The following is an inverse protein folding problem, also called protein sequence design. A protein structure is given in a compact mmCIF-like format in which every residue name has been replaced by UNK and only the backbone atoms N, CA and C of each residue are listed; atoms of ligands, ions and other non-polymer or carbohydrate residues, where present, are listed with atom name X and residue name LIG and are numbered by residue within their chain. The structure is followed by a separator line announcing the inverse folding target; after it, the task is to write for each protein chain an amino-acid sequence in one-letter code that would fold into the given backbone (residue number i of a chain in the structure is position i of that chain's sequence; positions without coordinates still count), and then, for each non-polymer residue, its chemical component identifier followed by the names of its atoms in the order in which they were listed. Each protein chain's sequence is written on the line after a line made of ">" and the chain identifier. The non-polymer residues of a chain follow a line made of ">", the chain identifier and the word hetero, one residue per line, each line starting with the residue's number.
data_IF_129546174961
#
_entry.id   IF_129546174961
#
_cell.length_a   1.000
_cell.length_b   1.000
_cell.length_c   1.000
_cell.angle_alpha   90.00
_cell.angle_beta   90.00
_cell.angle_gamma   90.00
#
_symmetry.space_group_name_H-M   'P 1'
#
loop_
_entity.id
_entity.type
_entity.pdbx_description
1 polymer ?
#
# COMPACT_ATOMS: atom_id res chain seq x y z
N UNK A 1 -4.98 27.86 -17.54
CA UNK A 1 -5.29 26.46 -17.42
C UNK A 1 -4.03 25.70 -16.85
N UNK A 2 -4.24 24.81 -15.93
CA UNK A 2 -2.78 23.97 -15.87
C UNK A 2 -3.22 22.63 -16.21
N UNK A 3 -2.39 22.17 -17.66
CA UNK A 3 -2.66 20.59 -18.26
C UNK A 3 -3.09 19.09 -17.67
N UNK A 4 -4.10 18.48 -17.61
CA UNK A 4 -4.27 17.25 -16.69
C UNK A 4 -3.09 16.87 -16.71
N UNK A 5 -2.46 16.64 -17.73
CA UNK A 5 -1.43 16.02 -17.91
C UNK A 5 0.33 16.41 -16.89
N UNK A 6 -0.02 17.57 -16.18
CA UNK A 6 0.49 17.93 -15.56
C UNK A 6 -0.11 17.85 -13.67
N UNK A 7 -1.02 17.77 -14.02
CA UNK A 7 -1.76 17.53 -12.99
C UNK A 7 -1.61 16.07 -12.41
N UNK A 8 -1.81 15.35 -13.66
CA UNK A 8 -1.57 13.55 -13.37
C UNK A 8 0.04 13.00 -12.98
N UNK A 9 0.84 14.11 -13.36
CA UNK A 9 2.57 14.45 -13.47
C UNK A 9 3.14 13.97 -11.90
N UNK A 10 1.87 15.42 -11.33
CA UNK A 10 2.32 16.28 -9.89
C UNK A 10 1.60 14.52 -9.13
N UNK A 11 0.63 14.67 -9.41
CA UNK A 11 -0.39 13.15 -8.52
C UNK A 11 0.66 12.08 -8.22
N UNK A 12 0.48 11.61 -9.79
CA UNK A 12 0.98 10.34 -9.94
C UNK A 12 2.73 10.21 -9.34
N UNK A 13 3.63 11.31 -9.69
CA UNK A 13 4.60 10.96 -9.02
C UNK A 13 5.59 10.63 -10.01
N UNK A 14 5.82 11.77 -11.01
CA UNK A 14 6.70 11.45 -12.37
C UNK A 14 8.33 11.43 -12.50
N UNK A 15 9.08 11.03 -10.96
CA UNK A 15 10.26 10.88 -11.20
C UNK A 15 10.23 9.37 -11.71
N UNK A 16 10.96 9.68 -13.06
CA UNK A 16 11.09 8.00 -14.03
C UNK A 16 12.25 7.00 -13.03
N UNK A 17 11.54 6.29 -12.29
CA UNK A 17 12.15 5.63 -11.23
C UNK A 17 12.95 4.09 -12.18
N UNK A 18 14.20 4.46 -12.30
CA UNK A 18 14.84 3.50 -12.96
C UNK A 18 15.29 2.55 -11.60
N UNK A 19 15.23 1.27 -11.17
CA UNK A 19 15.54 0.52 -10.03
C UNK A 19 15.10 0.65 -8.70
N UNK A 20 14.15 0.86 -8.56
CA UNK A 20 13.21 1.18 -7.04
C UNK A 20 13.44 -0.15 -6.51
N UNK A 21 13.48 -1.15 -7.44
CA UNK A 21 13.71 -2.60 -6.81
C UNK A 21 14.87 -2.72 -6.53
N UNK A 22 16.07 -2.06 -6.47
CA UNK A 22 17.04 -2.11 -5.73
C UNK A 22 17.37 -1.20 -4.84
N UNK A 23 16.30 -0.48 -4.31
CA UNK A 23 16.69 0.43 -3.28
C UNK A 23 17.01 -0.14 -1.88
N UNK A 24 17.24 -0.03 -1.17
CA UNK A 24 17.45 -0.92 0.22
C UNK A 24 15.80 -0.26 1.18
N UNK A 25 15.47 0.63 1.18
CA UNK A 25 14.43 0.77 1.75
C UNK A 25 13.27 -0.34 0.85
N UNK A 26 13.27 -0.21 -0.05
CA UNK A 26 12.02 -1.25 -0.55
C UNK A 26 12.44 -3.00 -0.56
N UNK A 27 13.57 -3.07 -0.50
CA UNK A 27 14.41 -4.53 -0.57
C UNK A 27 13.89 -5.11 1.20
N UNK A 28 14.53 -3.93 2.05
CA UNK A 28 14.01 -3.93 3.70
C UNK A 28 12.33 -4.33 3.68
N UNK A 29 11.46 -3.31 2.98
CA UNK A 29 10.18 -3.79 3.24
C UNK A 29 9.53 -4.92 2.66
N UNK A 30 10.27 -5.24 1.50
CA UNK A 30 9.87 -6.80 0.83
C UNK A 30 9.90 -8.03 1.72
N UNK A 31 11.49 -8.11 2.28
CA UNK A 31 12.15 -8.74 3.30
C UNK A 31 11.46 -8.77 4.66
N UNK A 32 10.95 -7.79 5.16
CA UNK A 32 9.87 -7.98 6.57
C UNK A 32 8.82 -7.97 6.21
N UNK A 33 8.27 -8.28 5.04
CA UNK A 33 7.05 -8.81 4.51
C UNK A 33 7.12 -10.56 4.64
N UNK A 34 7.81 -10.51 3.89
CA UNK A 34 8.10 -11.97 3.65
C UNK A 34 8.44 -12.45 5.47
N UNK A 35 8.94 -11.79 5.79
CA UNK A 35 9.43 -12.63 7.29
C UNK A 35 7.91 -12.50 8.12
N UNK A 36 7.80 -11.59 8.20
CA UNK A 36 5.59 -11.61 8.53
C UNK A 36 4.93 -12.86 8.10
N UNK A 37 4.84 -13.16 7.13
CA UNK A 37 4.01 -13.64 6.43
C UNK A 37 4.86 -15.27 6.70
N UNK A 38 6.20 -15.72 6.97
CA UNK A 38 6.42 -16.72 7.70
C UNK A 38 6.28 -17.25 8.82
N UNK A 39 5.76 -15.97 9.82
CA UNK A 39 5.52 -15.94 11.44
C UNK A 39 3.71 -16.00 11.30
N UNK A 40 3.38 -15.44 10.36
CA UNK A 40 1.73 -15.17 9.95
C UNK A 40 0.73 -16.47 10.72
N UNK A 41 1.45 -17.35 9.78
CA UNK A 41 0.45 -19.13 10.25
C UNK A 41 0.56 -19.47 11.34
N UNK A 42 1.70 -18.95 12.57
CA UNK A 42 1.87 -19.03 13.70
C UNK A 42 0.86 -18.43 14.52
N UNK A 43 0.20 -17.18 14.36
CA UNK A 43 -0.35 -16.29 14.85
C UNK A 43 -1.92 -16.39 14.49
N UNK A 44 -2.30 -16.82 13.39
CA UNK A 44 -3.66 -16.98 12.89
C UNK A 44 -4.46 -17.95 12.44
N UNK A 45 -5.71 -18.54 11.91
CA UNK A 45 -5.85 -19.22 11.70
C UNK A 45 -5.90 -19.24 9.84
N UNK A 46 -5.03 -21.00 9.26
CA UNK A 46 -4.72 -20.52 7.82
C UNK A 46 -5.65 -20.86 7.10
N UNK A 47 -6.40 -19.70 6.29
CA UNK A 47 -6.94 -19.71 5.24
C UNK A 47 -6.64 -19.72 4.13
N UNK A 48 -5.99 -20.33 3.37
CA UNK A 48 -5.51 -19.93 1.90
C UNK A 48 -6.93 -19.44 1.04
N UNK A 49 -6.81 -18.96 -0.09
CA UNK A 49 -7.16 -19.21 -1.43
C UNK A 49 -7.06 -20.46 -1.95
N UNK A 50 -7.95 -21.71 -2.28
CA UNK A 50 -7.79 -22.43 -3.32
C UNK A 50 -7.22 -21.91 -4.35
N UNK A 51 -6.32 -23.28 -4.81
CA UNK A 51 -5.27 -23.26 -6.06
C UNK A 51 -6.27 -22.66 -7.36
N UNK A 52 -7.11 -23.39 -7.07
CA UNK A 52 -8.43 -23.06 -8.62
C UNK A 52 -8.89 -21.75 -8.55
N UNK A 53 -9.03 -20.92 -7.46
CA UNK A 53 -9.68 -19.49 -7.29
C UNK A 53 -8.03 -18.63 -7.25
N UNK A 54 -6.93 -18.86 -7.55
CA UNK A 54 -5.81 -18.19 -7.80
C UNK A 54 -5.54 -17.35 -8.84
N UNK A 55 -6.64 -17.52 -9.81
CA UNK A 55 -6.64 -16.72 -11.59
C UNK A 55 -8.32 -16.33 -11.23
N UNK A 56 -9.03 -16.78 -10.35
CA UNK A 56 -10.19 -15.49 -10.24
C UNK A 56 -10.33 -14.51 -10.82
N UNK A 57 -11.60 -13.75 -11.31
CA UNK A 57 -11.01 -12.40 -11.51
C UNK A 57 -11.40 -11.70 -9.71
N UNK A 58 -12.38 -12.11 -8.84
CA UNK A 58 -12.03 -11.98 -7.39
C UNK A 58 -10.82 -11.87 -6.78
N UNK A 59 -9.74 -13.22 -6.83
CA UNK A 59 -8.85 -12.69 -6.71
C UNK A 59 -7.80 -11.49 -7.50
N UNK A 60 -8.17 -11.15 -8.30
CA UNK A 60 -7.35 -10.43 -9.45
C UNK A 60 -8.06 -9.09 -8.83
N UNK A 61 -8.99 -8.82 -8.89
CA UNK A 61 -9.74 -7.56 -8.19
C UNK A 61 -8.84 -7.50 -6.39
N UNK A 62 -9.10 -8.47 -5.91
CA UNK A 62 -8.98 -7.91 -4.49
C UNK A 62 -6.69 -8.02 -4.40
N UNK A 63 -6.21 -9.06 -4.88
CA UNK A 63 -5.05 -9.23 -4.96
C UNK A 63 -4.21 -8.18 -5.76
N UNK A 64 -4.43 -7.27 -6.76
CA UNK A 64 -3.88 -6.44 -8.10
C UNK A 64 -4.79 -5.13 -8.11
N UNK A 65 -5.83 -5.27 -8.68
CA UNK A 65 -6.32 -4.10 -9.38
C UNK A 65 -6.81 -3.18 -7.72
N UNK A 66 -7.80 -3.71 -6.84
CA UNK A 66 -7.86 -2.84 -5.86
C UNK A 66 -6.38 -2.25 -4.93
N UNK A 67 -5.38 -2.87 -5.15
CA UNK A 67 -4.05 -2.21 -4.34
C UNK A 67 -3.41 -1.05 -5.43
N UNK A 68 -3.59 -0.86 -6.52
CA UNK A 68 -3.38 -0.50 -7.69
C UNK A 68 -4.41 0.99 -7.42
N UNK A 69 -5.59 0.91 -7.02
CA UNK A 69 -6.64 1.51 -6.97
C UNK A 69 -6.29 2.54 -5.68
N UNK A 70 -6.49 1.98 -4.75
CA UNK A 70 -6.09 2.11 -3.51
C UNK A 70 -4.75 2.80 -3.36
N UNK A 71 -3.29 2.71 -3.88
CA UNK A 71 -2.25 3.49 -3.86
C UNK A 71 -2.13 4.87 -4.59
N UNK A 72 -3.08 4.66 -5.97
CA UNK A 72 -3.25 5.61 -6.74
C UNK A 72 -4.17 7.03 -6.03
N UNK A 73 -5.19 6.13 -5.26
CA UNK A 73 -6.44 7.28 -4.61
C UNK A 73 -5.46 7.91 -3.35
N UNK A 74 -4.85 6.97 -2.38
CA UNK A 74 -3.94 8.16 -1.40
C UNK A 74 -2.97 7.98 -1.17
N UNK A 75 -2.23 7.69 -1.95
CA UNK A 75 -0.71 8.23 -2.07
C UNK A 75 -0.24 9.10 -3.45
N UNK A 76 -1.07 8.53 -5.08
CA UNK A 76 -1.45 9.87 -5.72
C UNK A 76 -2.17 11.01 -5.17
N UNK A 77 -3.33 10.82 -5.02
CA UNK A 77 -4.15 11.95 -4.65
C UNK A 77 -3.68 12.66 -3.69
N UNK A 78 -4.31 11.81 -2.24
CA UNK A 78 -4.48 12.30 -1.47
C UNK A 78 -3.04 12.96 -0.43
N UNK A 79 -1.89 12.12 -0.13
CA UNK A 79 -0.76 12.05 -0.03
C UNK A 79 -0.02 13.37 -0.94
N UNK A 80 -0.28 13.07 -2.19
CA UNK A 80 -0.09 14.09 -3.07
C UNK A 80 -0.43 15.92 -3.15
N UNK A 81 -1.87 16.18 -2.65
CA UNK A 81 -2.26 17.05 -2.50
C UNK A 81 -1.52 17.70 -1.24
N UNK A 82 -1.79 16.63 -0.16
CA UNK A 82 -1.25 16.97 1.64
C UNK A 82 -0.03 17.70 1.38
N UNK A 83 0.88 16.83 0.69
CA UNK A 83 2.80 17.29 0.37
C UNK A 83 2.60 18.51 -0.35
N UNK A 84 1.63 18.68 -1.32
CA UNK A 84 2.30 20.16 -1.91
C UNK A 84 1.79 21.48 -1.15
N UNK A 85 1.49 21.08 0.45
CA UNK A 85 1.62 21.89 1.60
C UNK A 85 2.57 22.17 2.10
N UNK A 86 3.12 23.07 2.65
CA UNK A 86 4.34 23.26 3.01
C UNK A 86 4.18 22.24 4.79
N UNK A 87 3.24 22.37 5.30
CA UNK A 87 3.03 21.53 6.59
C UNK A 87 3.06 19.69 6.32
N UNK A 88 2.46 19.68 5.27
CA UNK A 88 2.06 18.55 4.70
C UNK A 88 4.03 17.61 4.82
N UNK A 89 4.81 18.65 4.08
CA UNK A 89 6.31 18.05 4.04
C UNK A 89 6.60 17.81 5.21
N UNK A 90 6.68 18.31 6.41
CA UNK A 90 7.17 18.15 7.88
C UNK A 90 7.38 16.38 8.07
N UNK A 91 8.33 16.51 8.10
CA UNK A 91 8.57 14.93 8.96
C UNK A 91 9.30 14.79 10.04
N UNK A 92 8.24 13.91 10.94
CA UNK A 92 9.26 13.48 12.07
C UNK A 92 9.52 12.07 12.15
N UNK A 93 11.44 11.22 12.21
CA UNK A 93 11.53 9.81 11.56
C UNK A 93 11.33 9.07 10.49
N UNK A 94 11.44 10.16 9.47
CA UNK A 94 11.02 10.03 8.39
C UNK A 94 9.52 9.79 7.71
N UNK A 95 8.54 9.84 8.44
CA UNK A 95 6.98 9.72 8.61
C UNK A 95 6.41 11.38 8.14
N UNK A 96 6.15 11.85 6.84
CA UNK A 96 6.04 13.11 6.98
C UNK A 96 4.21 13.40 7.35
N UNK A 97 3.75 14.69 7.93
CA UNK A 97 2.24 14.61 8.60
C UNK A 97 1.49 14.38 7.24
N UNK A 98 1.32 14.74 5.29
CA UNK A 98 0.73 13.91 4.55
C UNK A 98 0.92 12.53 4.58
N UNK A 99 2.05 11.61 4.96
CA UNK A 99 1.56 10.78 5.39
C UNK A 99 0.97 10.04 6.37
N UNK A 100 1.29 10.63 7.62
CA UNK A 100 0.37 10.36 8.58
C UNK A 100 -1.03 10.44 8.51
N UNK A 101 -1.43 11.52 7.99
CA UNK A 101 -3.07 11.86 7.79
C UNK A 101 -3.29 10.88 6.55
N UNK A 102 -2.96 10.27 5.65
CA UNK A 102 -2.92 9.74 5.02
C UNK A 102 -3.35 8.45 5.45
N UNK A 103 -2.32 7.79 5.99
CA UNK A 103 -2.72 6.67 6.76
C UNK A 103 -3.74 6.47 7.47
N UNK A 104 -3.91 7.44 8.52
CA UNK A 104 -5.02 7.54 9.28
C UNK A 104 -6.37 7.28 8.65
N UNK A 105 -6.48 8.28 7.96
CA UNK A 105 -7.82 7.79 7.12
C UNK A 105 -8.36 6.66 5.74
N UNK A 106 -6.82 6.21 5.72
CA UNK A 106 -6.48 4.80 4.94
C UNK A 106 -7.18 3.83 5.78
N UNK A 107 -6.88 3.58 7.12
CA UNK A 107 -7.13 2.85 8.25
C UNK A 107 -9.06 2.74 8.38
N UNK A 108 -9.30 4.39 8.67
CA UNK A 108 -10.73 4.55 8.61
C UNK A 108 -11.35 3.69 7.57
N UNK A 109 -10.96 3.71 6.43
CA UNK A 109 -11.76 3.30 5.55
C UNK A 109 -11.54 1.50 5.36
N UNK A 110 -10.86 1.06 5.81
CA UNK A 110 -11.05 -0.12 6.19
C UNK A 110 -11.58 -0.76 7.46
N UNK A 111 -11.84 0.16 8.41
CA UNK A 111 -13.15 -0.48 9.58
C UNK A 111 -14.59 -0.89 8.93
N UNK A 112 -14.83 -0.49 7.75
CA UNK A 112 -16.49 -0.98 7.82
C UNK A 112 -16.40 -2.51 7.32
N UNK A 113 -15.18 -2.56 6.42
CA UNK A 113 -14.90 -3.97 5.57
C UNK A 113 -14.26 -4.70 6.14
N UNK A 114 -13.55 -4.87 7.75
CA UNK A 114 -12.63 -5.53 8.41
C UNK A 114 -13.05 -5.35 9.87
N UNK A 115 -12.59 -6.50 10.65
CA UNK A 115 -12.41 -6.16 11.86
C UNK A 115 -11.72 -5.58 12.68
N UNK A 116 -12.05 -4.67 13.08
CA UNK A 116 -11.17 -3.54 13.80
C UNK A 116 -9.76 -3.87 14.07
N UNK A 117 -9.29 -4.83 14.62
CA UNK A 117 -7.61 -5.26 15.03
C UNK A 117 -6.94 -5.21 13.27
N UNK A 118 -7.58 -6.20 12.26
CA UNK A 118 -7.42 -6.01 10.97
C UNK A 118 -6.99 -4.61 10.67
N UNK A 119 -8.62 -4.08 10.25
CA UNK A 119 -8.16 -2.52 9.83
C UNK A 119 -6.99 -1.33 10.28
N UNK A 120 -6.94 -1.61 12.09
CA UNK A 120 -5.78 -0.86 12.68
C UNK A 120 -4.29 -1.31 12.39
N UNK A 121 -4.68 -2.82 12.06
CA UNK A 121 -3.28 -3.47 11.68
C UNK A 121 -2.59 -2.68 10.19
N UNK A 122 -3.20 -2.37 9.36
CA UNK A 122 -2.98 -1.58 7.71
C UNK A 122 -2.19 -0.30 8.25
N UNK A 123 -2.16 0.25 9.44
CA UNK A 123 -1.53 1.33 9.94
C UNK A 123 -0.14 1.09 9.00
N UNK A 124 0.56 0.11 9.95
CA UNK A 124 1.85 -0.16 9.44
C UNK A 124 2.80 -0.09 7.71
N UNK A 125 1.59 -1.05 7.37
CA UNK A 125 2.32 -0.90 6.01
C UNK A 125 1.69 0.56 5.34
N UNK A 126 0.98 0.98 5.62
CA UNK A 126 0.05 2.19 5.02
C UNK A 126 1.47 3.59 5.50
N UNK A 127 1.71 3.01 6.37
CA UNK A 127 2.99 4.62 6.99
C UNK A 127 4.15 3.86 5.47
N UNK A 128 4.41 2.54 5.51
CA UNK A 128 5.72 2.15 4.65
C UNK A 128 5.68 3.05 3.50
N UNK A 129 4.18 2.78 2.69
CA UNK A 129 3.81 3.13 1.58
C UNK A 129 4.52 3.93 1.17
N UNK A 130 3.79 5.03 2.31
CA UNK A 130 3.89 6.63 2.38
C UNK A 130 5.36 7.36 1.89
N UNK A 131 6.26 6.17 3.14
CA UNK A 131 7.53 6.37 3.23
C UNK A 131 8.14 5.99 1.85
N UNK A 132 7.97 4.98 1.10
CA UNK A 132 8.49 4.80 -0.24
C UNK A 132 7.68 5.90 -1.30
N UNK A 133 6.55 6.24 -1.21
CA UNK A 133 6.33 7.20 -2.03
C UNK A 133 6.89 8.56 -1.80
N UNK A 134 7.43 8.97 -0.58
CA UNK A 134 7.67 9.78 -0.07
C UNK A 134 9.47 10.42 -0.66
N UNK A 135 10.13 8.99 -0.91
CA UNK A 135 11.45 8.73 -1.16
C UNK A 135 11.45 8.86 -2.43
N UNK A 136 10.91 7.85 -3.28
CA UNK A 136 10.61 7.89 -4.67
C UNK A 136 10.29 8.55 -5.51
N UNK A 137 9.40 9.47 -5.06
CA UNK A 137 8.36 10.41 -5.59
C UNK A 137 7.44 9.98 -6.68
N UNK A 138 7.13 8.73 -6.59
CA UNK A 138 6.28 8.02 -7.60
C UNK A 138 5.30 6.87 -6.55
N UNK A 139 4.46 6.26 -7.16
CA UNK A 139 3.29 5.46 -6.37
C UNK A 139 3.77 4.16 -6.83
N UNK A 140 4.56 3.80 -7.74
CA UNK A 140 4.71 2.68 -8.58
C UNK A 140 5.38 1.61 -7.11
N UNK A 141 6.16 2.42 -6.60
CA UNK A 141 7.46 1.36 -5.43
C UNK A 141 5.49 0.69 -4.31
N UNK A 142 4.80 1.53 -4.00
CA UNK A 142 4.08 1.34 -2.92
C UNK A 142 3.09 0.47 -3.58
N UNK A 143 2.39 0.72 -5.13
CA UNK A 143 1.59 -0.33 -5.54
C UNK A 143 2.08 -1.42 -5.72
N UNK A 144 3.49 -2.01 -6.21
CA UNK A 144 4.11 -3.23 -5.94
C UNK A 144 4.30 -3.78 -4.48
N UNK A 145 4.62 -3.41 -3.79
CA UNK A 145 4.51 -3.76 -2.20
C UNK A 145 3.49 -4.17 -2.11
N UNK A 146 2.16 -3.31 -2.07
CA UNK A 146 1.21 -3.65 -1.61
C UNK A 146 0.50 -4.64 -2.17
N UNK A 147 0.26 -5.20 -3.72
CA UNK A 147 0.28 -6.21 -4.15
C UNK A 147 0.80 -7.32 -3.63
N UNK A 148 1.99 -7.45 -3.23
CA UNK A 148 2.56 -7.85 -2.79
C UNK A 148 2.32 -8.57 -1.26
N UNK A 149 2.10 -7.35 -0.34
CA UNK A 149 1.37 -7.91 0.95
C UNK A 149 -0.09 -8.58 0.76
N UNK A 150 -1.24 -7.99 -0.03
CA UNK A 150 -2.18 -8.48 -0.45
C UNK A 150 -2.50 -9.90 -0.77
N UNK A 151 -1.56 -10.00 -1.85
CA UNK A 151 -1.44 -11.65 -2.30
C UNK A 151 -0.80 -12.42 -1.32
N UNK A 152 0.39 -12.05 -0.23
CA UNK A 152 0.74 -12.77 0.86
C UNK A 152 -0.46 -13.36 1.63
N UNK A 153 -1.09 -12.34 1.66
CA UNK A 153 -2.80 -11.96 2.83
C UNK A 153 -3.34 -13.27 2.40
N UNK A 154 -3.66 -12.93 0.96
CA UNK A 154 -5.20 -14.34 0.70
C UNK A 154 -4.44 -15.40 0.69
N UNK A 155 -3.08 -15.62 0.22
CA UNK A 155 -2.92 -16.97 0.37
C UNK A 155 -2.31 -17.86 1.64
N UNK A 156 -2.48 -17.23 2.47
CA UNK A 156 -2.22 -17.42 3.96
C UNK A 156 -3.80 -17.33 5.15
N UNK A 157 -4.54 -16.28 4.80
CA UNK A 157 -5.34 -15.72 5.89
C UNK A 157 -6.85 -15.64 5.04
N UNK A 158 -6.48 -14.73 4.04
CA UNK A 158 -7.37 -14.13 3.79
C UNK A 158 -8.91 -14.89 2.93
N UNK A 159 -8.32 -16.08 2.58
CA UNK A 159 -9.23 -16.97 1.51
C UNK A 159 -10.73 -16.83 1.32
N UNK A 160 -10.85 -16.95 2.42
CA UNK A 160 -12.45 -16.79 2.87
C UNK A 160 -13.17 -15.75 2.57
N UNK A 161 -12.59 -14.15 2.19
CA UNK A 161 -13.37 -12.88 1.71
C UNK A 161 -12.97 -13.35 0.32
N UNK A 162 -12.83 -14.38 -0.37
CA UNK A 162 -12.82 -14.25 -1.83
C UNK A 162 -13.61 -15.51 -1.96
N UNK A 163 -14.21 -16.48 -1.25
CA UNK A 163 -15.41 -17.30 -1.16
C UNK A 163 -17.15 -17.17 -1.27
#
# INVERSE_FOLDING_TARGET
>A
MIPVSAVLSELLGRRPIRGFYRSPEFLCSLAVGAAFFGVLPLLVAVQPVPWQRMLSVAFLMAAVWQPIVEELLFRGCLQGVLASRAWGRRKVIWISAANLLTSIIFIGAHIPTHPLIWALLTLFPSLVFGILRDRSGSVVPPIVLHIFYNTGYFLIAGGSAIV
#
